data_IF_013466269481
#
_entry.id   IF_013466269481
#
_cell.length_a   1.000
_cell.length_b   1.000
_cell.length_c   1.000
_cell.angle_alpha   90.00
_cell.angle_beta   90.00
_cell.angle_gamma   90.00
#
_symmetry.space_group_name_H-M   'P 1'
#
loop_
_entity.id
_entity.type
_entity.pdbx_description
1 polymer ?
#
# COMPACT_ATOMS: atom_id res chain seq x y z
N UNK A 1 4.18 -23.72 7.15
CA UNK A 1 4.87 -22.37 7.30
C UNK A 1 4.49 -20.76 7.06
N UNK A 2 3.65 -21.45 6.00
CA UNK A 2 3.35 -19.65 4.88
C UNK A 2 2.03 -19.23 6.27
N UNK A 3 1.49 -19.64 6.76
CA UNK A 3 0.11 -19.58 7.82
C UNK A 3 0.72 -18.64 9.00
N UNK A 4 1.49 -18.87 9.64
CA UNK A 4 2.13 -17.98 11.09
C UNK A 4 1.71 -16.73 11.30
N UNK A 5 1.62 -15.93 10.24
CA UNK A 5 1.60 -14.27 10.43
C UNK A 5 -0.28 -14.63 10.77
N UNK A 6 -1.00 -15.29 9.85
CA UNK A 6 -2.23 -15.35 9.75
C UNK A 6 -2.84 -16.05 11.22
N UNK A 7 -2.00 -17.03 12.25
CA UNK A 7 -2.72 -17.26 13.23
C UNK A 7 -2.11 -16.55 14.39
N UNK A 8 -0.90 -15.61 14.70
CA UNK A 8 -0.81 -14.91 14.72
C UNK A 8 -1.79 -13.94 15.14
N UNK A 9 -2.45 -13.36 14.21
CA UNK A 9 -3.09 -12.23 13.72
C UNK A 9 -4.51 -12.74 14.20
N UNK A 10 -4.87 -14.20 14.62
CA UNK A 10 -6.30 -14.16 14.51
C UNK A 10 -6.40 -14.47 16.05
N UNK A 11 -5.54 -14.00 17.00
CA UNK A 11 -5.50 -13.56 18.27
C UNK A 11 -5.79 -12.20 18.66
N UNK A 12 -5.79 -11.69 17.16
CA UNK A 12 -5.85 -9.70 17.45
C UNK A 12 -7.69 -9.78 17.28
N UNK A 13 -8.33 -10.53 16.53
CA UNK A 13 -9.66 -10.10 16.15
C UNK A 13 -10.67 -10.14 17.47
N UNK A 14 -10.47 -10.04 18.13
CA UNK A 14 -11.02 -9.15 19.63
C UNK A 14 -10.59 -8.41 20.08
N UNK A 15 -9.43 -7.46 19.13
CA UNK A 15 -9.02 -5.93 19.63
C UNK A 15 -9.98 -4.81 19.03
N UNK A 16 -9.89 -3.57 19.59
CA UNK A 16 -10.11 -2.58 19.43
C UNK A 16 -9.27 -2.11 17.63
N UNK A 17 -8.52 -2.77 17.33
CA UNK A 17 -7.80 -1.68 15.78
C UNK A 17 -9.00 -2.24 14.73
N UNK A 18 -8.84 -0.71 14.25
CA UNK A 18 -9.47 -0.55 12.72
C UNK A 18 -8.85 -1.17 11.83
N UNK A 19 -7.32 -1.44 12.05
CA UNK A 19 -6.32 -1.68 10.51
C UNK A 19 -5.18 -2.33 11.17
N UNK A 20 -4.73 -2.87 10.19
CA UNK A 20 -3.22 -3.68 10.82
C UNK A 20 -2.69 -3.67 9.50
N UNK A 21 -1.88 -2.84 9.68
CA UNK A 21 -0.22 -2.99 8.19
C UNK A 21 0.49 -4.08 8.55
N UNK A 22 0.97 -4.82 7.47
CA UNK A 22 2.04 -5.60 7.19
C UNK A 22 2.81 -5.32 6.09
N UNK A 23 3.87 -4.45 6.81
CA UNK A 23 4.73 -3.57 5.84
C UNK A 23 5.73 -4.69 5.36
N UNK A 24 6.17 -5.29 4.20
CA UNK A 24 6.90 -6.16 3.45
C UNK A 24 7.83 -5.40 2.83
N UNK A 25 9.42 -6.54 2.77
CA UNK A 25 10.62 -6.22 2.39
C UNK A 25 9.76 -6.23 0.95
N UNK A 26 11.06 -5.67 -0.01
CA UNK A 26 10.90 -5.73 -1.37
C UNK A 26 10.88 -7.50 -2.20
N UNK A 27 11.34 -8.18 -1.06
CA UNK A 27 11.73 -9.84 -2.22
C UNK A 27 10.40 -10.21 -1.72
N UNK A 28 10.18 -11.27 -2.52
CA UNK A 28 9.47 -12.15 -2.21
C UNK A 28 9.79 -13.33 -1.62
N UNK A 29 10.55 -13.37 -0.12
CA UNK A 29 11.11 -14.38 0.73
C UNK A 29 9.44 -14.73 1.34
N UNK A 30 9.67 -16.02 2.06
CA UNK A 30 8.82 -16.44 3.10
C UNK A 30 8.09 -15.76 3.67
N UNK A 31 8.59 -14.48 4.05
CA UNK A 31 7.98 -13.28 5.43
C UNK A 31 7.02 -12.40 4.52
N UNK A 32 7.10 -12.41 3.45
CA UNK A 32 6.17 -11.54 1.87
C UNK A 32 5.32 -12.53 2.01
N UNK A 33 5.59 -13.78 1.68
CA UNK A 33 4.35 -15.00 1.27
C UNK A 33 3.81 -15.20 2.89
N UNK A 34 4.04 -15.01 3.92
CA UNK A 34 3.06 -14.87 5.08
C UNK A 34 2.54 -13.61 5.15
N UNK A 35 3.00 -12.90 5.08
CA UNK A 35 1.97 -11.44 4.74
C UNK A 35 0.83 -11.58 3.87
N UNK A 36 1.13 -11.45 2.85
CA UNK A 36 0.39 -12.03 1.28
C UNK A 36 -0.85 -13.03 2.10
N UNK A 37 -0.46 -14.43 2.80
CA UNK A 37 -1.50 -15.07 3.25
C UNK A 37 -2.14 -14.70 3.59
N UNK A 38 -1.85 -13.97 5.03
CA UNK A 38 -2.38 -13.13 6.09
C UNK A 38 -3.44 -12.15 5.78
N UNK A 39 -3.19 -11.24 4.99
CA UNK A 39 -4.16 -10.13 4.67
C UNK A 39 -4.82 -10.70 3.37
N UNK A 40 -6.59 -9.67 3.81
CA UNK A 40 -7.18 -10.08 2.21
C UNK A 40 -6.76 -9.07 1.25
N UNK A 41 -6.23 -7.96 1.57
CA UNK A 41 -5.67 -6.79 0.53
C UNK A 41 -4.53 -6.38 0.28
N UNK A 42 -4.36 -6.03 -0.25
CA UNK A 42 -2.67 -5.02 -0.53
C UNK A 42 -2.71 -3.86 -1.10
N UNK A 43 -1.86 -3.23 -0.34
CA UNK A 43 -2.02 -1.64 -0.91
C UNK A 43 -0.54 -1.86 -1.60
N UNK A 44 -0.31 -1.34 -2.51
CA UNK A 44 1.13 -1.29 -3.59
C UNK A 44 1.20 0.86 -3.41
N UNK A 45 2.18 0.96 -2.92
CA UNK A 45 2.91 2.33 -3.40
C UNK A 45 3.96 1.74 -4.29
N UNK A 46 3.87 2.76 -5.96
CA UNK A 46 4.13 2.99 -6.69
C UNK A 46 5.03 4.35 -6.47
N UNK A 47 6.34 4.33 -6.95
CA UNK A 47 7.13 5.78 -7.39
C UNK A 47 6.81 5.97 -8.84
N UNK A 48 6.52 7.46 -8.88
CA UNK A 48 6.02 7.76 -10.29
C UNK A 48 7.95 8.05 -10.71
N UNK A 49 8.81 7.20 -10.96
CA UNK A 49 10.18 6.87 -11.61
C UNK A 49 10.02 6.09 -12.74
N UNK A 50 11.05 5.96 -13.64
CA UNK A 50 11.39 4.98 -14.40
C UNK A 50 10.73 3.70 -14.54
N UNK A 51 11.17 3.25 -13.93
CA UNK A 51 11.12 1.38 -13.05
C UNK A 51 9.85 1.02 -12.51
N UNK A 52 8.99 1.94 -12.65
CA UNK A 52 7.86 1.78 -11.37
C UNK A 52 6.96 0.13 -12.13
N UNK A 53 6.91 0.65 -13.74
CA UNK A 53 6.00 -0.29 -13.77
C UNK A 53 6.57 -2.22 -14.19
N UNK A 54 7.96 -2.00 -14.13
CA UNK A 54 9.11 -3.16 -14.79
C UNK A 54 8.91 -4.14 -13.14
N UNK A 55 9.18 -3.60 -11.93
CA UNK A 55 9.06 -4.13 -11.10
C UNK A 55 7.78 -4.42 -10.46
N UNK A 56 6.35 -3.97 -10.80
CA UNK A 56 5.16 -4.45 -10.88
C UNK A 56 4.67 -5.60 -11.31
N UNK A 57 4.68 -5.50 -12.45
CA UNK A 57 4.31 -6.81 -13.76
C UNK A 57 4.88 -8.21 -12.43
N UNK A 58 5.73 -8.44 -12.30
CA UNK A 58 6.84 -9.30 -11.21
C UNK A 58 5.98 -9.39 -9.99
N UNK A 59 5.35 -8.21 -9.32
CA UNK A 59 4.76 -8.18 -8.08
C UNK A 59 3.41 -8.36 -8.39
N UNK A 60 2.70 -8.71 -9.49
CA UNK A 60 1.49 -9.32 -9.92
C UNK A 60 1.47 -10.60 -10.31
N UNK A 61 2.09 -11.06 -10.38
CA UNK A 61 2.58 -12.09 -10.93
C UNK A 61 2.39 -13.12 -9.72
N UNK A 62 3.21 -12.63 -9.13
CA UNK A 62 3.40 -12.94 -7.50
C UNK A 62 2.10 -13.16 -6.70
N UNK A 63 1.54 -12.11 -6.62
CA UNK A 63 0.33 -11.94 -6.17
C UNK A 63 -0.99 -13.25 -6.14
N UNK A 64 -1.04 -12.91 -7.53
CA UNK A 64 -1.64 -13.95 -8.67
C UNK A 64 -1.23 -15.58 -8.04
N UNK A 65 -0.16 -16.00 -8.14
CA UNK A 65 0.13 -17.21 -7.34
C UNK A 65 -0.27 -17.73 -5.89
N UNK A 66 0.05 -16.25 -5.48
CA UNK A 66 -0.79 -16.52 -3.79
C UNK A 66 -2.06 -16.30 -3.14
N UNK A 67 -2.70 -15.82 -4.52
CA UNK A 67 -4.27 -15.99 -4.60
C UNK A 67 -4.73 -16.96 -5.25
N UNK A 68 -4.38 -17.76 -6.00
CA UNK A 68 -4.78 -18.79 -6.35
C UNK A 68 -4.35 -19.98 -5.59
N UNK A 69 -3.48 -20.30 -4.57
CA UNK A 69 -3.01 -21.49 -4.13
C UNK A 69 -2.69 -21.43 -2.56
N UNK A 70 -2.85 -20.06 -1.97
CA UNK A 70 -2.73 -19.83 -0.78
C UNK A 70 -3.89 -19.04 0.24
N UNK A 71 -4.18 -17.94 -0.83
CA UNK A 71 -5.39 -17.43 -0.41
C UNK A 71 -6.21 -16.44 -1.20
N UNK A 72 -7.88 -17.30 -1.48
CA UNK A 72 -8.00 -17.02 -2.66
C UNK A 72 -8.76 -15.44 -2.47
N UNK A 73 -8.55 -14.98 -1.53
CA UNK A 73 -9.32 -13.90 -0.71
C UNK A 73 -9.04 -12.32 -0.97
N UNK A 74 -7.43 -12.77 -1.24
CA UNK A 74 -6.30 -11.62 -1.57
C UNK A 74 -6.56 -10.97 -2.52
N UNK A 75 -6.78 -9.90 -2.94
CA UNK A 75 -6.73 -8.77 -3.51
C UNK A 75 -6.10 -7.70 -3.59
N UNK A 76 -5.47 -6.91 -4.96
CA UNK A 76 -5.15 -5.31 -5.14
C UNK A 76 -5.81 -4.54 -4.70
N UNK A 77 -6.39 -3.74 -3.93
CA UNK A 77 -6.99 -2.99 -3.56
C UNK A 77 -6.90 -1.69 -3.83
N UNK A 78 -5.97 -1.23 -3.57
CA UNK A 78 -4.91 0.03 -3.62
C UNK A 78 -4.03 0.35 -3.91
N UNK A 79 -3.48 1.15 -4.65
CA UNK A 79 -2.50 1.92 -5.02
C UNK A 79 -2.60 3.44 -5.46
N UNK A 80 -1.21 3.83 -4.25
CA UNK A 80 -0.71 4.83 -3.44
C UNK A 80 0.45 5.31 -4.33
N UNK A 81 0.42 6.07 -5.57
CA UNK A 81 1.33 6.94 -5.97
C UNK A 81 2.32 7.71 -5.49
N UNK A 82 3.60 7.27 -5.49
CA UNK A 82 4.59 8.53 -4.42
C UNK A 82 5.50 8.81 -5.39
N UNK A 83 6.27 9.51 -4.10
CA UNK A 83 7.54 10.23 -5.37
C UNK A 83 6.80 11.55 -6.29
N UNK A 84 5.96 11.52 -6.76
CA UNK A 84 5.42 12.04 -7.94
C UNK A 84 5.83 13.80 -7.73
N UNK A 85 6.78 14.24 -8.87
CA UNK A 85 7.20 15.58 -8.98
C UNK A 85 6.04 16.10 -10.29
N UNK A 86 5.61 16.57 -10.06
CA UNK A 86 4.34 17.42 -11.16
C UNK A 86 5.49 18.69 -12.35
N UNK A 87 6.40 18.34 -11.91
CA UNK A 87 7.34 19.58 -12.81
C UNK A 87 8.12 18.83 -13.86
N UNK A 88 7.99 17.52 -13.63
CA UNK A 88 8.58 16.56 -14.99
C UNK A 88 7.40 15.78 -15.14
N UNK A 89 7.67 15.46 -16.86
CA UNK A 89 6.68 15.07 -18.10
C UNK A 89 6.59 13.49 -17.58
N UNK A 90 8.09 12.92 -16.93
CA UNK A 90 8.04 11.60 -16.64
C UNK A 90 6.80 11.66 -15.22
N UNK A 91 6.97 12.10 -14.41
CA UNK A 91 5.90 11.62 -13.08
C UNK A 91 4.54 11.51 -13.45
N UNK A 92 4.21 12.40 -14.58
CA UNK A 92 2.45 12.10 -15.13
C UNK A 92 2.69 11.05 -16.33
N UNK A 93 3.57 10.90 -17.00
CA UNK A 93 3.59 9.82 -18.01
C UNK A 93 3.19 8.32 -16.86
N UNK A 94 3.96 8.08 -15.87
CA UNK A 94 4.05 6.93 -15.17
C UNK A 94 2.66 7.18 -14.38
N UNK A 95 2.09 8.28 -13.92
CA UNK A 95 1.12 7.78 -13.39
C UNK A 95 -0.29 8.09 -14.11
N UNK A 96 -0.28 8.53 -15.12
CA UNK A 96 -1.39 7.82 -16.24
C UNK A 96 -1.04 6.65 -16.96
N UNK A 97 -0.14 5.91 -17.12
CA UNK A 97 0.18 4.64 -16.89
C UNK A 97 -0.20 3.46 -15.46
N UNK A 98 -0.09 4.11 -15.02
CA UNK A 98 -0.64 3.62 -13.67
C UNK A 98 -2.10 3.46 -13.86
N UNK A 99 -2.59 4.96 -13.65
CA UNK A 99 -3.84 4.45 -13.34
C UNK A 99 -4.83 4.11 -14.83
N UNK A 100 -4.00 3.79 -15.97
CA UNK A 100 -4.47 2.85 -17.15
C UNK A 100 -4.65 1.47 -16.27
N UNK A 101 -3.94 1.03 -16.29
CA UNK A 101 -3.41 -0.08 -15.99
C UNK A 101 -4.52 -0.78 -14.28
N UNK A 102 -4.60 0.12 -13.33
CA UNK A 102 -4.82 -0.21 -12.46
C UNK A 102 -6.30 0.56 -12.18
N UNK A 103 -6.86 1.31 -13.08
CA UNK A 103 -8.32 1.97 -12.98
C UNK A 103 -9.01 2.32 -11.49
N UNK A 104 -9.58 2.37 -11.18
CA UNK A 104 -9.94 2.87 -9.92
C UNK A 104 -9.42 2.55 -8.51
N UNK A 105 -8.75 1.26 -8.65
CA UNK A 105 -7.80 1.10 -7.71
C UNK A 105 -6.79 1.67 -7.35
N UNK A 106 -5.95 3.08 -8.37
CA UNK A 106 -5.67 4.36 -7.81
C UNK A 106 -6.01 5.13 -6.85
N UNK A 107 -5.44 5.69 -5.92
CA UNK A 107 -5.81 6.78 -4.92
C UNK A 107 -5.79 7.96 -6.00
N UNK A 108 -6.48 9.08 -5.60
CA UNK A 108 -6.78 10.30 -6.20
C UNK A 108 -5.45 10.78 -5.96
N UNK A 109 -5.90 10.91 -4.76
CA UNK A 109 -4.11 11.73 -3.70
C UNK A 109 -3.11 11.07 -4.03
N UNK A 110 -2.47 11.70 -4.10
CA UNK A 110 -0.46 11.58 -4.61
C UNK A 110 0.54 11.93 -3.81
N UNK A 111 1.42 11.42 -3.17
CA UNK A 111 2.46 11.59 -2.53
C UNK A 111 3.75 12.08 -3.17
N UNK A 112 3.57 13.84 -3.09
CA UNK A 112 4.67 14.22 -3.44
C UNK A 112 5.85 13.88 -2.90
N UNK A 113 7.07 14.63 -4.21
CA UNK A 113 8.69 14.55 -3.57
C UNK A 113 8.66 15.05 -2.45
N UNK A 114 8.90 14.86 -1.35
CA UNK A 114 9.67 15.43 -0.37
C UNK A 114 10.44 15.72 0.37
N UNK A 115 11.37 16.25 0.84
CA UNK A 115 12.36 16.67 1.26
C UNK A 115 12.29 16.42 2.96
N UNK A 116 11.00 16.53 3.69
CA UNK A 116 10.05 16.58 5.00
C UNK A 116 9.90 15.26 4.87
N UNK A 117 9.22 14.70 3.92
CA UNK A 117 9.06 12.99 4.29
C UNK A 117 9.97 12.15 4.12
N UNK A 118 11.24 12.73 3.65
CA UNK A 118 12.78 11.58 3.96
C UNK A 118 13.49 11.97 5.00
N UNK A 119 13.28 13.25 5.45
CA UNK A 119 13.89 13.64 6.62
C UNK A 119 13.32 13.36 8.17
N UNK A 120 11.94 13.37 8.14
CA UNK A 120 11.32 12.67 9.53
C UNK A 120 11.83 11.62 9.82
N UNK A 121 11.95 10.47 9.63
CA UNK A 121 12.30 8.94 10.37
C UNK A 121 13.66 8.82 10.52
N UNK A 122 14.61 10.08 10.01
CA UNK A 122 15.90 10.52 10.47
C UNK A 122 15.78 11.38 12.01
N UNK A 123 14.26 11.31 12.65
CA UNK A 123 13.81 11.94 13.94
C UNK A 123 13.21 11.26 14.72
N UNK A 124 13.22 9.94 14.01
CA UNK A 124 11.90 8.73 14.61
C UNK A 124 10.47 9.31 14.71
N UNK A 125 10.25 10.03 13.62
CA UNK A 125 8.82 10.84 13.21
C UNK A 125 8.39 10.57 12.43
N UNK A 126 7.08 10.37 12.61
CA UNK A 126 6.17 10.77 10.74
C UNK A 126 5.93 12.01 10.16
N UNK A 127 6.02 12.22 9.23
CA UNK A 127 5.93 13.34 8.26
C UNK A 127 4.87 14.70 9.36
N UNK A 128 4.35 13.98 9.43
CA UNK A 128 2.75 14.18 10.21
C UNK A 128 3.09 15.01 11.62
N UNK A 129 4.38 13.99 12.08
CA UNK A 129 4.91 14.87 13.76
C UNK A 129 5.55 15.98 13.44
N UNK A 130 6.62 15.55 12.07
CA UNK A 130 7.78 16.64 11.83
C UNK A 130 7.05 17.76 11.43
N UNK A 131 6.30 17.66 10.32
CA UNK A 131 5.88 18.87 9.81
C UNK A 131 4.90 18.77 9.05
N UNK A 132 3.58 19.01 10.21
CA UNK A 132 2.18 18.75 10.04
C UNK A 132 2.00 19.81 8.80
N UNK A 133 2.31 21.19 8.22
CA UNK A 133 1.78 21.97 7.35
C UNK A 133 2.73 21.46 6.07
N UNK A 134 3.65 20.43 6.06
CA UNK A 134 4.18 20.70 4.51
C UNK A 134 3.38 19.81 3.35
N UNK A 135 3.52 19.71 2.57
CA UNK A 135 2.44 19.17 1.45
C UNK A 135 2.79 17.37 1.49
N UNK A 136 3.88 17.05 2.03
CA UNK A 136 3.77 16.08 2.54
C UNK A 136 2.67 15.43 3.37
N UNK A 137 2.93 16.00 4.42
CA UNK A 137 2.17 15.25 5.48
C UNK A 137 0.77 15.51 5.14
N UNK A 138 0.35 16.84 4.60
CA UNK A 138 -1.05 16.97 4.06
C UNK A 138 -1.74 15.86 2.73
N UNK A 139 -0.67 15.61 2.21
CA UNK A 139 -1.05 14.18 1.09
C UNK A 139 -1.51 12.90 1.78
N UNK A 140 -0.31 12.79 2.62
CA UNK A 140 -0.58 11.52 3.63
C UNK A 140 -1.81 11.50 4.77
N UNK A 141 -2.31 12.70 5.47
CA UNK A 141 -3.76 12.72 5.74
C UNK A 141 -4.73 12.41 5.03
N UNK A 142 -4.91 13.08 3.23
CA UNK A 142 -6.07 12.71 2.46
C UNK A 142 -5.64 11.35 1.49
N UNK A 143 -4.55 11.09 1.68
CA UNK A 143 -4.86 9.86 1.31
C UNK A 143 -5.17 8.48 2.51
N UNK A 144 -4.88 8.44 3.66
CA UNK A 144 -5.45 7.78 4.21
C UNK A 144 -6.89 8.03 4.74
N UNK A 145 -7.45 9.46 4.42
CA UNK A 145 -9.01 9.58 4.28
C UNK A 145 -9.87 8.60 3.38
N UNK A 146 -8.88 8.83 2.32
CA UNK A 146 -9.66 8.59 0.90
C UNK A 146 -9.34 6.65 0.77
N UNK A 147 -8.54 6.35 1.59
CA UNK A 147 -8.39 4.84 2.08
C UNK A 147 -9.47 4.84 2.93
N UNK A 148 -9.79 5.12 4.03
CA UNK A 148 -10.49 4.99 5.28
C UNK A 148 -11.75 4.95 4.65
N UNK A 149 -12.22 5.90 3.37
CA UNK A 149 -14.12 6.33 2.86
C UNK A 149 -13.78 4.85 2.21
N UNK A 150 -12.84 4.33 1.59
CA UNK A 150 -12.88 3.05 0.43
C UNK A 150 -13.54 1.90 0.85
N UNK A 151 -12.66 1.71 2.47
CA UNK A 151 -12.78 0.84 3.41
C UNK A 151 -14.03 0.77 3.86
N UNK A 152 -15.04 1.58 3.94
CA UNK A 152 -16.19 2.09 4.26
C UNK A 152 -17.08 0.98 4.37
N UNK A 153 -16.85 0.26 3.05
CA UNK A 153 -17.71 -0.85 2.83
C UNK A 153 -17.68 -1.41 3.46
N UNK A 154 -18.98 -2.42 4.23
CA UNK A 154 -18.71 -2.96 5.13
C UNK A 154 -18.47 -4.58 4.55
N UNK A 155 -17.16 -4.80 5.61
CA UNK A 155 -16.59 -5.61 5.88
C UNK A 155 -17.59 -7.37 6.17
N UNK A 156 -17.43 -7.83 5.18
CA UNK A 156 -18.68 -8.89 5.67
C UNK A 156 -17.60 -9.81 6.19
N UNK A 157 -18.18 -9.85 7.57
CA UNK A 157 -17.76 -10.52 8.73
C UNK A 157 -17.71 -12.12 8.89
N UNK A 158 -17.36 -12.69 8.04
CA UNK A 158 -17.48 -14.42 7.56
C UNK A 158 -16.29 -15.21 7.27
N UNK A 159 -14.95 -14.30 7.21
CA UNK A 159 -14.29 -15.20 6.67
C UNK A 159 -12.69 -15.05 7.70
N UNK A 160 -12.65 -15.85 8.84
CA UNK A 160 -11.43 -16.04 9.04
C UNK A 160 -11.80 -17.69 9.59
#
# INVERSE_FOLDING_TARGET
>A
RENRIRNALAELEQSDFDYVFIDCPPSLGLLTINALVAAPEVLIPIQCEYYALEGVSQLMNNIGLVKAHLNPLLDVTTVLLTMYDGRTKLADQVAEEVRRHFADKVLKTVIPRSVKVSEAPGYSMTVIDYDPGSRGAMSYLDASREIAERGAAPVVKGYL
#
